data_IF_132442197699
#
_entry.id   IF_132442197699
#
_cell.length_a   1.000
_cell.length_b   1.000
_cell.length_c   1.000
_cell.angle_alpha   90.00
_cell.angle_beta   90.00
_cell.angle_gamma   90.00
#
_symmetry.space_group_name_H-M   'P 1'
#
loop_
_entity.id
_entity.type
_entity.pdbx_description
1 polymer ?
#
# COMPACT_ATOMS: atom_id res chain seq x y z
N UNK A 1 32.18 -15.91 18.19
CA UNK A 1 32.57 -15.67 19.25
C UNK A 1 33.89 -15.36 19.75
N UNK A 2 35.12 -15.27 18.89
CA UNK A 2 36.18 -14.80 18.99
C UNK A 2 36.68 -13.63 18.44
N UNK A 3 35.66 -13.34 17.28
CA UNK A 3 36.09 -12.13 16.70
C UNK A 3 35.33 -10.62 18.01
N UNK A 4 33.87 -11.21 18.74
CA UNK A 4 33.38 -10.09 19.34
C UNK A 4 34.21 -10.74 20.62
N UNK A 5 34.93 -11.37 21.48
CA UNK A 5 35.72 -11.13 22.56
C UNK A 5 36.62 -10.33 21.77
N UNK A 6 37.46 -9.98 20.80
CA UNK A 6 38.75 -9.27 20.36
C UNK A 6 38.43 -7.57 20.50
N UNK A 7 37.13 -8.10 19.48
CA UNK A 7 36.48 -6.60 19.72
C UNK A 7 35.83 -5.88 20.53
N UNK A 8 35.65 -6.50 22.01
CA UNK A 8 35.74 -5.91 23.51
C UNK A 8 36.90 -5.61 24.06
N UNK A 9 37.33 -6.38 23.93
CA UNK A 9 39.14 -6.21 24.71
C UNK A 9 39.59 -4.76 24.12
N UNK A 10 39.21 -4.70 22.74
CA UNK A 10 40.20 -3.30 22.16
C UNK A 10 39.19 -1.89 21.78
N UNK A 11 38.19 -2.62 22.77
CA UNK A 11 36.77 -1.32 22.83
C UNK A 11 36.27 -0.67 21.22
N UNK A 12 36.72 -1.69 20.33
CA UNK A 12 35.89 -1.47 19.13
C UNK A 12 34.68 -1.73 19.19
N UNK A 13 33.69 -1.95 20.16
CA UNK A 13 32.26 -2.00 19.83
C UNK A 13 31.48 -0.88 20.09
N UNK A 14 30.89 -0.75 18.68
CA UNK A 14 30.05 0.68 18.84
C UNK A 14 28.69 0.58 20.14
N UNK A 15 29.09 1.51 21.23
CA UNK A 15 27.66 1.96 22.35
C UNK A 15 26.62 1.40 21.43
N UNK A 16 25.31 0.58 22.36
CA UNK A 16 24.62 0.43 21.55
C UNK A 16 23.77 2.08 22.40
N UNK A 17 23.24 2.78 21.72
CA UNK A 17 22.76 4.34 21.76
C UNK A 17 21.27 4.06 21.87
N UNK A 18 21.13 3.72 22.78
CA UNK A 18 19.59 3.18 23.37
C UNK A 18 18.84 4.59 23.54
N UNK A 19 19.14 5.58 23.53
CA UNK A 19 18.61 7.05 23.66
C UNK A 19 18.12 7.71 22.57
N UNK A 20 18.72 6.54 21.31
CA UNK A 20 17.71 7.04 19.73
C UNK A 20 16.41 6.38 19.46
N UNK A 21 15.84 5.56 20.56
CA UNK A 21 14.44 5.11 20.43
C UNK A 21 13.84 6.08 21.36
N UNK A 22 13.00 6.58 20.82
CA UNK A 22 12.04 7.49 21.30
C UNK A 22 10.78 6.84 21.86
N UNK A 23 10.48 7.26 23.18
CA UNK A 23 9.49 6.81 23.84
C UNK A 23 8.50 5.96 23.40
N UNK A 24 8.25 5.16 23.00
CA UNK A 24 6.96 4.37 22.49
C UNK A 24 6.00 4.70 23.07
N UNK A 25 4.71 5.51 22.24
CA UNK A 25 4.08 6.12 22.88
C UNK A 25 2.80 4.77 22.49
N UNK A 26 1.53 4.60 23.37
CA UNK A 26 0.79 3.53 23.38
C UNK A 26 0.63 3.28 22.04
N UNK A 27 0.15 2.38 21.63
CA UNK A 27 -0.41 1.96 20.11
C UNK A 27 -1.43 2.22 20.26
N UNK A 28 -2.00 3.15 19.49
CA UNK A 28 -3.66 3.70 18.94
C UNK A 28 -3.72 2.55 18.34
N UNK A 29 -4.34 1.92 18.68
CA UNK A 29 -5.40 0.52 17.58
C UNK A 29 -5.43 1.36 16.04
N UNK A 30 -4.36 0.33 14.98
CA UNK A 30 -4.70 0.09 13.86
C UNK A 30 -6.13 0.31 13.32
N UNK A 31 -7.23 0.81 12.46
CA UNK A 31 -8.16 0.70 12.27
C UNK A 31 -8.22 -0.69 11.72
N UNK A 32 -9.20 -1.89 12.34
CA UNK A 32 -9.19 -2.88 11.80
C UNK A 32 -10.72 -2.80 10.89
N UNK A 33 -11.02 -3.36 10.10
CA UNK A 33 -12.03 -3.26 9.26
C UNK A 33 -12.23 -4.66 8.34
N UNK A 34 -13.19 -5.41 8.54
CA UNK A 34 -13.59 -6.70 7.54
C UNK A 34 -14.48 -6.03 6.57
N UNK A 35 -14.89 -4.55 6.91
CA UNK A 35 -16.11 -4.29 5.39
C UNK A 35 -15.29 -3.40 4.19
N UNK A 36 -15.69 -3.89 3.26
CA UNK A 36 -15.13 -2.93 1.91
C UNK A 36 -15.03 -1.57 1.33
N UNK A 37 -14.46 -1.30 1.17
CA UNK A 37 -14.01 0.22 0.94
C UNK A 37 -14.21 1.30 2.35
N UNK A 38 -14.45 0.67 3.33
CA UNK A 38 -13.96 0.78 4.34
C UNK A 38 -12.63 2.14 4.93
N UNK A 39 -11.61 1.61 4.66
CA UNK A 39 -10.24 2.05 4.77
C UNK A 39 -9.40 1.52 3.18
N UNK A 40 -8.62 2.88 2.50
CA UNK A 40 -7.70 2.60 1.63
C UNK A 40 -7.16 2.96 1.96
N UNK A 41 -5.72 2.27 1.52
CA UNK A 41 -4.32 2.70 1.50
C UNK A 41 -3.94 2.66 0.94
N UNK A 42 -2.90 3.93 0.83
CA UNK A 42 -2.23 4.44 -0.48
C UNK A 42 -0.34 5.01 -0.50
N UNK A 43 -0.14 4.31 -0.29
CA UNK A 43 1.48 4.71 -0.73
C UNK A 43 2.38 3.95 -1.72
N UNK A 44 4.08 4.40 -1.94
CA UNK A 44 4.59 4.63 -3.12
C UNK A 44 5.84 3.64 -2.61
N UNK A 45 6.26 2.82 -3.96
CA UNK A 45 7.44 2.27 -4.04
C UNK A 45 8.45 2.78 -5.18
N UNK A 46 9.85 2.81 -5.24
CA UNK A 46 10.44 2.61 -6.20
C UNK A 46 10.62 1.22 -6.85
N UNK A 47 10.96 1.17 -8.23
CA UNK A 47 10.96 0.27 -9.12
C UNK A 47 12.27 0.20 -9.76
N UNK A 48 13.53 -0.40 -10.25
CA UNK A 48 14.27 -0.19 -10.88
C UNK A 48 14.31 -1.01 -12.32
N UNK A 49 14.27 -0.33 -13.34
CA UNK A 49 14.60 -1.35 -14.41
C UNK A 49 15.76 -0.92 -15.23
N UNK A 50 16.44 -1.69 -15.84
CA UNK A 50 18.14 -2.09 -15.76
C UNK A 50 17.89 -1.17 -16.89
N UNK A 51 17.47 -0.84 -17.60
CA UNK A 51 17.50 -0.68 -19.35
C UNK A 51 17.60 0.84 -19.38
N UNK A 52 16.36 1.54 -18.15
CA UNK A 52 15.21 2.97 -18.31
C UNK A 52 16.16 3.40 -16.79
N UNK A 53 16.12 3.19 -15.53
CA UNK A 53 16.36 3.69 -14.37
C UNK A 53 15.14 3.68 -13.68
N UNK A 54 14.72 4.20 -12.81
CA UNK A 54 13.91 4.05 -11.68
C UNK A 54 13.13 4.94 -12.14
N UNK A 55 11.59 3.92 -11.70
CA UNK A 55 10.28 4.51 -12.15
C UNK A 55 9.59 3.95 -10.71
N UNK A 56 8.48 4.88 -9.94
CA UNK A 56 7.53 4.76 -8.81
C UNK A 56 6.68 4.59 -9.49
N UNK A 57 6.20 3.81 -8.51
CA UNK A 57 4.79 2.72 -8.56
C UNK A 57 4.19 3.34 -7.34
N UNK A 58 2.67 3.63 -7.58
CA UNK A 58 1.64 4.33 -7.04
C UNK A 58 0.62 2.69 -6.39
N UNK A 59 0.45 2.87 -5.46
CA UNK A 59 -0.35 1.15 -5.23
C UNK A 59 -1.70 1.72 -3.66
N UNK A 60 -2.46 1.81 -4.66
CA UNK A 60 -4.23 1.69 -3.90
C UNK A 60 -4.60 0.33 -3.74
N UNK A 61 -5.04 0.22 -1.60
CA UNK A 61 -5.74 -0.99 -1.82
C UNK A 61 -6.54 -0.95 -0.37
N UNK A 62 -7.90 -1.80 -0.82
CA UNK A 62 -8.86 -1.71 0.23
C UNK A 62 -8.12 -2.75 1.56
N UNK A 63 -8.46 -2.24 2.15
CA UNK A 63 -7.62 -3.24 3.45
C UNK A 63 -8.88 -3.90 3.93
N UNK A 64 -9.83 -3.99 3.91
CA UNK A 64 -10.82 -4.70 4.81
C UNK A 64 -10.90 -5.87 3.44
N UNK A 65 -11.02 -5.67 2.13
CA UNK A 65 -11.28 -7.06 1.13
C UNK A 65 -9.49 -7.89 0.87
N UNK A 66 -8.36 -6.25 1.11
CA UNK A 66 -7.71 -7.12 0.41
C UNK A 66 -7.25 -6.65 -1.51
N UNK A 67 -8.52 -5.82 -1.79
CA UNK A 67 -8.29 -5.94 -3.07
C UNK A 67 -7.12 -4.56 -3.91
N UNK A 68 -6.24 -4.96 -4.36
CA UNK A 68 -5.61 -4.03 -5.10
C UNK A 68 -6.06 -3.53 -6.17
N UNK A 69 -6.44 -1.74 -5.73
CA UNK A 69 -7.33 -1.06 -6.51
C UNK A 69 -6.55 -0.63 -7.53
N UNK A 70 -5.41 -0.18 -7.56
CA UNK A 70 -4.51 0.34 -8.13
C UNK A 70 -3.19 0.05 -7.95
N UNK A 71 -2.20 0.06 -9.33
CA UNK A 71 -0.86 -0.13 -9.17
C UNK A 71 -0.88 0.84 -10.12
N UNK A 72 -0.36 2.16 -10.34
CA UNK A 72 0.10 3.23 -10.94
C UNK A 72 1.39 3.29 -11.11
N UNK A 73 1.70 3.30 -12.48
CA UNK A 73 3.32 3.48 -12.46
C UNK A 73 3.70 5.12 -13.10
N UNK A 74 4.70 5.44 -12.71
CA UNK A 74 4.96 6.79 -13.09
C UNK A 74 6.46 7.22 -13.22
N UNK A 75 6.97 8.05 -14.28
CA UNK A 75 8.64 8.43 -14.24
C UNK A 75 9.19 9.33 -13.27
N UNK A 76 7.89 9.68 -12.02
CA UNK A 76 8.17 10.86 -11.27
C UNK A 76 7.37 10.37 -10.34
N UNK A 77 7.27 11.11 -8.91
CA UNK A 77 6.16 11.08 -7.60
C UNK A 77 5.87 12.29 -7.27
N UNK A 78 4.87 12.88 -8.21
CA UNK A 78 4.51 14.45 -7.77
C UNK A 78 3.26 14.35 -7.05
N UNK A 79 2.62 14.92 -7.07
CA UNK A 79 1.49 15.09 -6.21
C UNK A 79 0.16 14.64 -7.52
N UNK A 80 0.45 14.72 -8.40
CA UNK A 80 -0.15 14.85 -9.87
C UNK A 80 -0.19 13.23 -10.14
N UNK A 81 0.98 12.41 -9.69
CA UNK A 81 1.26 10.82 -9.89
C UNK A 81 -0.26 10.01 -9.22
N UNK A 82 0.20 10.46 -7.72
CA UNK A 82 -0.61 10.20 -6.09
C UNK A 82 -2.01 10.50 -6.78
N UNK A 83 -2.80 11.65 -7.71
CA UNK A 83 -3.31 11.41 -7.85
C UNK A 83 -4.55 10.88 -8.81
N UNK A 84 -3.44 10.38 -10.10
CA UNK A 84 -3.84 9.54 -11.15
C UNK A 84 -3.77 8.41 -10.49
N UNK A 85 -3.40 7.64 -9.78
CA UNK A 85 -3.14 6.34 -8.65
C UNK A 85 -4.43 6.24 -7.99
N UNK A 86 -5.13 7.36 -7.51
CA UNK A 86 -6.10 7.44 -6.63
C UNK A 86 -7.51 7.27 -8.05
N UNK A 87 -7.19 8.05 -8.40
CA UNK A 87 -8.23 7.93 -9.40
C UNK A 87 -8.71 6.91 -10.58
N UNK A 88 -7.37 5.98 -10.90
CA UNK A 88 -7.83 4.64 -11.08
C UNK A 88 -8.58 3.95 -10.37
N UNK A 89 -8.19 3.65 -8.64
CA UNK A 89 -8.20 3.19 -7.67
C UNK A 89 -10.07 3.36 -7.77
N UNK A 90 -10.36 4.64 -7.64
CA UNK A 90 -11.94 5.32 -8.04
C UNK A 90 -12.75 4.38 -8.81
N UNK A 91 -12.21 4.37 -10.11
CA UNK A 91 -12.73 4.05 -11.08
C UNK A 91 -13.15 2.61 -11.69
N UNK A 92 -11.96 1.69 -10.54
CA UNK A 92 -12.10 0.39 -10.52
C UNK A 92 -13.00 0.24 -9.78
N UNK A 93 -12.97 0.62 -8.61
CA UNK A 93 -14.20 -0.21 -7.47
C UNK A 93 -15.27 0.87 -7.73
N UNK A 94 -15.61 1.88 -8.65
CA UNK A 94 -16.75 2.34 -8.27
C UNK A 94 -17.16 2.77 -9.97
N UNK A 95 -17.22 1.94 -10.89
CA UNK A 95 -17.70 1.95 -12.43
C UNK A 95 -18.39 3.26 -12.86
N UNK A 96 -19.74 2.66 -12.70
CA UNK A 96 -21.02 4.12 -12.71
C UNK A 96 -20.53 5.24 -11.43
N UNK A 97 -19.30 5.45 -10.87
CA UNK A 97 -18.73 6.67 -10.20
C UNK A 97 -19.48 6.20 -8.82
N UNK A 98 -18.15 6.86 -8.41
CA UNK A 98 -18.12 7.16 -6.87
C UNK A 98 -19.06 7.75 -5.82
N UNK A 99 -19.70 8.47 -6.40
CA UNK A 99 -21.29 9.35 -5.95
C UNK A 99 -22.36 8.70 -5.31
N UNK A 100 -22.35 7.04 -6.21
CA UNK A 100 -23.94 6.15 -6.41
C UNK A 100 -22.80 5.21 -5.29
N UNK A 101 -21.88 5.43 -4.19
CA UNK A 101 -21.27 4.57 -3.64
C UNK A 101 -22.44 4.74 -2.11
N UNK A 102 -23.04 3.66 -1.33
CA UNK A 102 -23.26 4.00 -0.45
C UNK A 102 -22.74 4.84 0.93
N UNK A 103 -21.85 4.48 1.01
CA UNK A 103 -20.47 5.55 2.13
C UNK A 103 -19.18 5.43 0.88
N UNK A 104 -18.70 6.49 1.32
CA UNK A 104 -17.26 7.01 0.75
C UNK A 104 -16.15 5.99 1.69
N UNK A 105 -14.85 5.73 1.15
CA UNK A 105 -13.64 5.61 2.15
C UNK A 105 -12.88 6.47 2.35
N UNK A 106 -12.34 6.06 3.86
CA UNK A 106 -11.40 7.00 4.10
C UNK A 106 -10.21 6.32 3.71
N UNK A 107 -9.60 7.57 3.76
CA UNK A 107 -8.17 7.21 2.55
C UNK A 107 -6.76 7.16 3.50
N UNK A 108 -6.23 6.58 3.73
CA UNK A 108 -4.49 6.41 4.77
C UNK A 108 -3.72 6.70 4.08
N UNK A 109 -3.01 7.51 4.37
CA UNK A 109 -1.58 7.67 3.49
C UNK A 109 0.10 8.09 4.68
N UNK A 110 0.96 8.13 4.19
CA UNK A 110 1.99 8.78 5.13
C UNK A 110 2.04 10.67 5.46
N UNK A 111 2.50 10.95 5.70
CA UNK A 111 3.31 12.48 6.15
C UNK A 111 4.14 12.79 5.07
N UNK A 112 4.47 11.90 3.64
CA UNK A 112 4.85 12.30 3.01
C UNK A 112 4.50 13.71 2.37
N UNK A 113 5.68 14.57 1.28
CA UNK A 113 4.72 15.74 0.93
C UNK A 113 4.03 15.77 -0.32
N UNK A 114 3.92 14.69 -0.79
CA UNK A 114 2.48 13.95 -1.93
C UNK A 114 1.22 14.05 -1.14
N UNK A 115 0.82 13.09 -0.46
CA UNK A 115 -0.39 13.02 -0.02
C UNK A 115 -1.06 14.25 0.85
N UNK A 116 0.03 15.34 1.32
CA UNK A 116 0.30 16.66 2.10
C UNK A 116 -0.04 17.95 1.41
N UNK A 117 0.52 17.31 0.43
CA UNK A 117 0.02 18.50 -0.97
C UNK A 117 -1.51 19.38 -1.06
N UNK A 118 -1.60 20.43 -1.32
CA UNK A 118 -2.73 21.31 -0.98
C UNK A 118 -3.08 20.70 -2.84
N UNK A 119 -2.81 19.68 -3.73
CA UNK A 119 -3.48 19.15 -4.90
C UNK A 119 -3.75 18.37 -4.43
N UNK A 120 -2.98 17.43 -3.74
CA UNK A 120 -4.10 15.51 -3.85
C UNK A 120 -5.09 16.31 -2.67
N UNK A 121 -4.78 16.80 -1.53
CA UNK A 121 -5.93 17.55 -0.48
C UNK A 121 -7.49 17.86 -1.42
N UNK A 122 -7.39 18.95 -2.38
CA UNK A 122 -8.14 19.01 -3.29
C UNK A 122 -8.81 18.14 -4.10
N UNK A 123 -8.33 16.88 -4.77
CA UNK A 123 -8.70 16.08 -5.56
C UNK A 123 -9.51 14.58 -4.61
N UNK A 124 -9.07 15.05 -2.90
CA UNK A 124 -10.08 13.94 -2.41
C UNK A 124 -10.96 14.79 -1.99
N UNK A 125 -10.96 16.06 -1.46
CA UNK A 125 -12.35 16.35 -1.48
C UNK A 125 -13.82 16.31 -2.58
N UNK A 126 -12.80 16.67 -3.97
CA UNK A 126 -13.68 17.03 -4.92
C UNK A 126 -13.75 15.15 -4.95
N UNK A 127 -13.86 14.49 -4.58
CA UNK A 127 -14.32 12.85 -4.79
C UNK A 127 -14.97 12.55 -3.50
N UNK A 128 -14.85 13.61 -2.23
CA UNK A 128 -15.40 12.90 -1.00
C UNK A 128 -14.97 12.33 -0.34
N UNK A 129 -13.51 11.80 -0.39
CA UNK A 129 -12.44 10.99 0.11
C UNK A 129 -12.06 11.71 1.41
N UNK A 130 -12.27 11.05 2.44
CA UNK A 130 -11.39 11.65 3.96
C UNK A 130 -10.18 11.39 3.97
N UNK A 131 -9.24 12.15 4.30
CA UNK A 131 -7.62 11.66 4.36
C UNK A 131 -7.75 11.58 5.96
N UNK A 132 -7.19 10.40 6.17
CA UNK A 132 -6.19 10.03 7.50
C UNK A 132 -4.59 10.15 6.96
N UNK A 133 -3.67 10.34 8.25
CA UNK A 133 -2.63 10.78 8.08
C UNK A 133 -2.02 9.33 9.01
N UNK A 134 -1.59 8.30 8.96
CA UNK A 134 -0.67 7.31 9.50
C UNK A 134 0.39 8.10 10.77
N UNK A 135 -0.07 7.88 12.16
CA UNK A 135 0.69 8.79 13.01
C UNK A 135 2.35 8.60 13.16
N UNK A 136 2.96 9.56 12.86
CA UNK A 136 4.93 9.33 12.91
C UNK A 136 5.15 8.69 13.93
N UNK A 137 4.65 7.92 14.77
CA UNK A 137 4.94 7.10 15.55
C UNK A 137 4.30 5.51 15.50
N UNK A 138 3.44 5.54 14.65
CA UNK A 138 2.82 4.28 14.86
C UNK A 138 2.69 3.71 13.38
N UNK A 139 4.03 2.89 12.77
CA UNK A 139 4.42 1.88 12.09
C UNK A 139 3.81 1.18 11.29
N UNK A 140 2.75 0.56 12.43
CA UNK A 140 1.32 -0.01 11.92
C UNK A 140 0.59 0.57 10.88
N UNK A 141 0.37 2.06 11.16
CA UNK A 141 -0.68 2.90 10.25
C UNK A 141 -0.66 2.55 9.30
N UNK A 142 -0.09 2.04 8.22
CA UNK A 142 -0.40 1.81 6.67
C UNK A 142 -0.02 0.22 6.54
N UNK A 143 0.37 -0.69 7.26
CA UNK A 143 1.56 -1.94 7.21
C UNK A 143 0.68 -2.44 6.04
N UNK A 144 -0.97 -2.44 5.89
CA UNK A 144 -1.31 -3.41 4.83
C UNK A 144 -0.97 -2.74 3.22
N UNK A 145 -0.98 -1.67 3.36
CA UNK A 145 -0.19 -1.04 2.04
C UNK A 145 0.78 -1.69 1.27
N UNK A 146 2.03 -1.03 3.39
CA UNK A 146 3.65 -2.18 2.60
C UNK A 146 3.68 -3.16 2.40
N UNK A 147 2.32 -4.49 3.03
CA UNK A 147 2.51 -5.63 2.70
C UNK A 147 2.60 -5.96 1.10
N UNK A 148 1.54 -5.37 0.59
CA UNK A 148 0.92 -5.48 -0.66
C UNK A 148 2.24 -4.91 -1.55
N UNK A 149 2.85 -3.74 -1.19
CA UNK A 149 4.05 -3.57 -1.92
C UNK A 149 5.07 -4.46 -1.82
N UNK A 150 5.21 -4.85 -0.65
CA UNK A 150 6.20 -6.09 -0.50
C UNK A 150 6.04 -7.39 -1.17
N UNK A 151 4.92 -7.58 -1.62
CA UNK A 151 4.43 -8.65 -2.15
C UNK A 151 4.59 -8.69 -3.73
N UNK A 152 4.45 -7.44 -4.07
CA UNK A 152 4.75 -6.87 -5.37
C UNK A 152 6.42 -7.32 -6.00
N UNK A 153 7.09 -7.14 -5.10
CA UNK A 153 8.51 -6.74 -5.02
C UNK A 153 8.94 -8.31 -4.60
N UNK A 154 8.45 -9.14 -4.01
CA UNK A 154 8.88 -10.34 -3.70
C UNK A 154 8.35 -11.17 -5.15
N UNK A 155 7.26 -10.94 -5.69
CA UNK A 155 6.24 -11.91 -6.54
C UNK A 155 6.91 -11.68 -7.94
N UNK A 156 7.16 -10.34 -8.10
CA UNK A 156 7.13 -9.66 -9.19
C UNK A 156 8.30 -9.29 -9.54
N UNK A 157 9.07 -8.03 -9.23
CA UNK A 157 9.85 -7.47 -9.33
C UNK A 157 11.51 -8.39 -9.29
N UNK A 158 11.58 -8.85 -7.84
CA UNK A 158 13.00 -9.33 -7.10
C UNK A 158 13.04 -10.88 -7.98
N UNK A 159 12.03 -11.46 -8.70
CA UNK A 159 11.90 -12.57 -9.51
C UNK A 159 12.24 -12.55 -11.46
N UNK A 160 12.12 -11.00 -11.30
CA UNK A 160 12.46 -11.25 -12.85
C UNK A 160 12.94 -9.86 -13.09
N UNK A 161 13.78 -9.74 -14.43
CA UNK A 161 14.47 -8.78 -15.10
C UNK A 161 13.47 -8.22 -15.77
N UNK A 162 13.28 -7.48 -16.07
CA UNK A 162 12.60 -6.31 -17.05
C UNK A 162 13.40 -5.57 -18.19
N UNK A 163 13.31 -5.86 -19.87
CA UNK A 163 13.56 -5.04 -20.66
C UNK A 163 13.48 -3.65 -20.70
N UNK A 164 11.96 -3.32 -20.48
CA UNK A 164 11.80 -2.32 -20.63
C UNK A 164 10.54 -1.58 -19.81
N UNK A 165 10.29 -0.71 -19.84
CA UNK A 165 9.02 -0.25 -19.12
C UNK A 165 7.62 -0.63 -19.29
N UNK A 166 7.39 -0.46 -21.00
CA UNK A 166 6.40 -1.30 -21.17
C UNK A 166 5.84 -2.70 -20.70
N UNK A 167 7.27 -3.88 -20.87
CA UNK A 167 7.14 -5.09 -20.35
C UNK A 167 6.79 -5.10 -18.62
N UNK A 168 7.39 -4.54 -17.83
CA UNK A 168 6.99 -4.30 -16.48
C UNK A 168 5.54 -4.07 -16.63
N UNK A 169 4.99 -2.94 -17.04
CA UNK A 169 3.45 -2.67 -17.01
C UNK A 169 2.82 -3.89 -17.31
N UNK A 170 3.00 -4.06 -18.26
CA UNK A 170 2.26 -5.26 -19.09
C UNK A 170 2.10 -5.94 -17.86
N UNK A 171 3.51 -6.97 -17.10
CA UNK A 171 3.77 -7.67 -16.14
C UNK A 171 2.70 -7.61 -14.76
N UNK A 172 2.93 -6.20 -14.55
CA UNK A 172 2.42 -5.81 -13.26
C UNK A 172 1.07 -5.53 -13.45
N UNK A 173 0.13 -5.00 -14.34
CA UNK A 173 -1.34 -5.59 -14.61
C UNK A 173 -1.93 -6.98 -14.57
N UNK A 174 -0.91 -7.73 -15.08
CA UNK A 174 -1.09 -9.72 -15.68
C UNK A 174 -1.06 -9.84 -13.69
N UNK A 175 0.22 -9.84 -12.91
CA UNK A 175 -0.11 -9.78 -11.50
C UNK A 175 -1.04 -8.99 -10.70
N UNK A 176 -1.43 -8.13 -10.75
CA UNK A 176 -2.70 -7.10 -10.17
C UNK A 176 -4.18 -7.96 -10.05
N UNK A 177 -4.48 -8.68 -11.68
CA UNK A 177 -5.19 -9.42 -11.46
C UNK A 177 -5.25 -10.80 -11.07
N UNK A 178 -4.11 -11.46 -11.10
CA UNK A 178 -3.89 -12.68 -10.18
C UNK A 178 -3.75 -12.77 -9.14
N UNK A 179 -3.29 -11.71 -8.29
CA UNK A 179 -3.40 -11.16 -7.18
C UNK A 179 -4.77 -11.28 -6.59
N UNK A 180 -5.73 -10.21 -7.30
CA UNK A 180 -7.04 -10.26 -6.82
C UNK A 180 -7.79 -11.51 -6.86
N UNK A 181 -7.50 -12.30 -7.96
CA UNK A 181 -8.50 -13.35 -8.77
C UNK A 181 -8.31 -14.40 -8.06
N UNK A 182 -7.38 -15.00 -8.05
CA UNK A 182 -6.45 -15.94 -7.62
C UNK A 182 -5.64 -16.46 -6.22
N UNK A 183 -4.96 -15.22 -6.06
CA UNK A 183 -4.14 -14.84 -4.62
C UNK A 183 -5.06 -15.16 -3.08
N UNK A 184 -4.69 -16.46 -2.61
CA UNK A 184 -5.78 -16.77 -0.92
C UNK A 184 -4.89 -15.81 0.07
N UNK A 185 -5.84 -15.28 0.90
CA UNK A 185 -5.36 -14.33 1.52
C UNK A 185 -6.02 -15.16 3.32
N UNK A 186 -4.72 -15.77 4.10
CA UNK A 186 -5.06 -16.16 5.14
C UNK A 186 -6.23 -15.35 6.04
N UNK A 187 -6.09 -14.01 5.79
CA UNK A 187 -6.69 -13.03 6.76
C UNK A 187 -8.21 -12.76 6.00
N UNK A 188 -8.40 -13.11 5.41
CA UNK A 188 -9.55 -13.66 4.50
C UNK A 188 -10.15 -14.91 4.76
N UNK A 189 -9.73 -15.94 5.51
CA UNK A 189 -10.07 -17.20 5.50
C UNK A 189 -9.56 -17.70 4.16
N UNK A 190 -8.79 -17.67 3.72
CA UNK A 190 -7.92 -18.02 2.41
C UNK A 190 -8.80 -17.92 1.21
N UNK A 191 -9.65 -17.29 1.30
CA UNK A 191 -10.68 -16.86 -0.10
C UNK A 191 -9.51 -15.43 -0.65
N UNK A 192 -9.80 -15.54 -2.30
CA UNK A 192 -9.22 -14.36 -2.90
C UNK A 192 -9.85 -13.14 -2.45
N UNK A 193 -8.93 -11.68 -3.06
CA UNK A 193 -9.97 -10.30 -2.63
C UNK A 193 -11.41 -10.48 -3.46
N UNK A 194 -10.88 -10.83 -4.39
CA UNK A 194 -12.52 -10.95 -5.21
C UNK A 194 -13.35 -11.62 -4.76
N UNK A 195 -13.22 -13.14 -4.46
CA UNK A 195 -14.33 -14.14 -3.67
C UNK A 195 -14.88 -13.37 -2.44
N UNK A 196 -14.01 -12.64 -1.60
CA UNK A 196 -14.35 -12.17 -0.16
C UNK A 196 -15.09 -11.19 -0.53
N UNK A 197 -14.89 -10.10 -1.41
CA UNK A 197 -15.85 -8.77 -1.79
C UNK A 197 -17.12 -9.13 -2.58
N UNK A 198 -17.42 -10.59 -2.90
CA UNK A 198 -18.25 -11.02 -3.68
C UNK A 198 -19.79 -10.62 -2.86
N UNK A 199 -20.97 -10.19 -3.66
CA UNK A 199 -21.97 -10.05 -2.78
C UNK A 199 -22.70 -11.10 -1.52
N UNK A 200 -22.13 -12.43 -2.60
CA UNK A 200 -22.93 -13.71 -1.69
C UNK A 200 -22.01 -13.49 -0.48
N UNK A 201 -20.61 -13.43 -0.47
CA UNK A 201 -19.74 -13.82 0.95
C UNK A 201 -20.30 -12.21 2.07
N UNK A 202 -20.85 -11.19 1.34
CA UNK A 202 -20.80 -10.18 2.37
C UNK A 202 -22.41 -10.13 2.98
N UNK A 203 -23.26 -10.75 1.83
CA UNK A 203 -24.75 -11.15 2.74
C UNK A 203 -24.49 -12.25 3.99
N UNK A 204 -23.79 -13.03 3.69
CA UNK A 204 -23.50 -14.28 4.79
C UNK A 204 -22.90 -13.47 5.46
N UNK A 205 -21.87 -12.53 5.63
CA UNK A 205 -20.84 -11.98 6.93
C UNK A 205 -22.27 -11.41 7.82
N UNK A 206 -23.35 -10.62 7.30
CA UNK A 206 -24.17 -9.70 7.79
C UNK A 206 -25.44 -10.29 8.35
N UNK A 207 -25.36 -12.26 8.19
CA UNK A 207 -26.60 -12.95 8.52
C UNK A 207 -25.93 -13.15 9.88
#
# INVERSE_FOLDING_TARGET
>A
KRIHRLMKQNNLQVPKNRKLKAPRKAVTHKPRTIEPNRYWGIDMTKVMIPTFGWIYLHVVIDWGTKKLLSAHMSLTSKSADWIAALNEAVNFQFPNGIREASYLPELVSDHGCQPTSTAFFKACSELGIHQIFASYSNPKGNADTERVIRTIKEDLVWIKEFDSVAEFEAALKQWQKAYNEDFPHSSLGYMTPYEYASPKHMEYMKA
#
